data_IF_024518481660
#
_entry.id   IF_024518481660
#
_cell.length_a   1.000
_cell.length_b   1.000
_cell.length_c   1.000
_cell.angle_alpha   90.00
_cell.angle_beta   90.00
_cell.angle_gamma   90.00
#
_symmetry.space_group_name_H-M   'P 1'
#
loop_
_entity.id
_entity.type
_entity.pdbx_description
1 polymer ?
#
# COMPACT_ATOMS: atom_id res chain seq x y z
N UNK A 1 -7.62 -7.08 -21.07
CA UNK A 1 -6.42 -7.06 -21.08
C UNK A 1 -6.67 -8.99 -19.90
N UNK A 2 -6.29 -9.72 -20.93
CA UNK A 2 -5.91 -10.69 -19.88
C UNK A 2 -4.51 -10.97 -19.40
N UNK A 3 -4.47 -11.57 -18.00
CA UNK A 3 -3.08 -11.61 -17.53
C UNK A 3 -2.89 -13.12 -16.79
N UNK A 4 -1.71 -13.84 -17.95
CA UNK A 4 -1.68 -15.09 -17.28
C UNK A 4 0.21 -15.18 -17.38
N UNK A 5 0.23 -16.35 -16.48
CA UNK A 5 2.00 -16.78 -16.43
C UNK A 5 1.86 -18.24 -17.05
N UNK A 6 3.18 -18.06 -18.07
CA UNK A 6 3.28 -19.21 -18.60
C UNK A 6 5.44 -19.46 -18.72
N UNK A 7 5.64 -20.38 -17.92
CA UNK A 7 7.14 -20.75 -18.16
C UNK A 7 7.94 -19.88 -17.84
N UNK A 8 7.59 -19.17 -16.59
CA UNK A 8 8.89 -18.39 -16.02
C UNK A 8 8.46 -16.98 -16.79
N UNK A 9 6.84 -16.40 -17.42
CA UNK A 9 6.96 -15.12 -18.17
C UNK A 9 5.40 -14.91 -17.49
N UNK A 10 5.28 -13.68 -17.31
CA UNK A 10 3.97 -13.39 -17.16
C UNK A 10 3.60 -12.15 -18.63
N UNK A 11 2.58 -12.59 -18.75
CA UNK A 11 1.80 -12.21 -20.10
C UNK A 11 0.34 -11.01 -19.46
N UNK A 12 0.63 -10.12 -20.79
CA UNK A 12 -0.54 -9.29 -20.56
C UNK A 12 -1.18 -9.48 -22.16
N UNK A 13 -2.34 -10.16 -22.71
CA UNK A 13 -2.46 -10.44 -23.75
C UNK A 13 -4.05 -9.50 -23.98
N UNK A 14 -4.31 -8.70 -24.97
CA UNK A 14 -5.76 -7.87 -25.69
C UNK A 14 -6.51 -8.79 -26.53
N UNK A 15 -7.57 -9.16 -25.83
CA UNK A 15 -8.51 -10.03 -26.82
C UNK A 15 -8.29 -8.99 -28.08
N UNK A 16 -9.02 -8.13 -28.12
CA UNK A 16 -9.23 -7.21 -28.95
C UNK A 16 -8.72 -7.14 -30.54
N UNK A 17 -7.68 -7.40 -29.92
CA UNK A 17 -5.97 -6.77 -30.86
C UNK A 17 -5.62 -8.14 -31.32
N UNK A 18 -6.11 -9.45 -30.33
CA UNK A 18 -5.61 -10.42 -30.83
C UNK A 18 -3.93 -10.39 -30.35
N UNK A 19 -3.45 -9.82 -29.45
CA UNK A 19 -1.90 -9.67 -29.66
C UNK A 19 -1.39 -9.64 -27.70
N UNK A 20 -0.39 -10.34 -28.01
CA UNK A 20 0.48 -10.12 -26.23
C UNK A 20 0.75 -8.78 -26.43
N UNK A 21 0.68 -8.19 -25.61
CA UNK A 21 0.87 -6.36 -25.35
C UNK A 21 2.37 -6.86 -24.50
N UNK A 22 2.85 -7.59 -23.69
CA UNK A 22 3.76 -7.37 -22.82
C UNK A 22 4.17 -9.14 -22.85
N UNK A 23 5.36 -9.06 -22.44
CA UNK A 23 5.80 -10.15 -21.86
C UNK A 23 7.05 -10.11 -20.63
N UNK A 24 6.53 -10.46 -19.87
CA UNK A 24 8.00 -9.78 -18.53
C UNK A 24 8.54 -11.04 -18.12
N UNK A 25 10.07 -11.24 -18.16
CA UNK A 25 10.87 -12.85 -17.94
C UNK A 25 10.64 -12.78 -16.23
N UNK A 26 10.05 -13.93 -15.64
CA UNK A 26 9.68 -13.66 -14.22
C UNK A 26 11.18 -14.68 -13.62
N UNK A 27 11.74 -14.19 -12.78
CA UNK A 27 13.04 -14.85 -11.18
C UNK A 27 11.94 -16.02 -10.25
N UNK A 28 12.64 -16.75 -9.88
CA UNK A 28 11.72 -17.46 -8.51
C UNK A 28 12.06 -17.17 -7.82
N UNK A 29 12.77 -15.86 -7.83
CA UNK A 29 13.15 -15.52 -6.07
C UNK A 29 12.43 -14.22 -5.99
N UNK A 30 11.24 -13.88 -7.16
CA UNK A 30 10.78 -12.03 -7.07
C UNK A 30 8.99 -12.89 -6.56
N UNK A 31 8.36 -12.23 -5.76
CA UNK A 31 7.15 -11.76 -5.82
C UNK A 31 6.26 -10.64 -5.21
N UNK A 32 5.49 -10.56 -4.97
CA UNK A 32 4.08 -9.25 -4.56
C UNK A 32 4.39 -8.60 -6.21
N UNK A 33 3.68 -9.09 -7.02
CA UNK A 33 4.17 -8.28 -8.10
C UNK A 33 2.69 -7.19 -8.24
N UNK A 34 2.73 -6.02 -8.75
CA UNK A 34 2.28 -4.86 -9.04
C UNK A 34 1.88 -4.22 -10.22
N UNK A 35 1.22 -4.87 -11.10
CA UNK A 35 1.02 -4.26 -12.63
C UNK A 35 0.75 -3.07 -12.91
N UNK A 36 1.21 -1.91 -13.49
CA UNK A 36 1.18 -0.82 -14.00
C UNK A 36 0.05 -0.49 -15.20
N UNK A 37 -1.05 -0.79 -15.19
CA UNK A 37 -1.79 -0.24 -16.98
C UNK A 37 -1.07 0.62 -17.13
N UNK A 38 -0.97 1.91 -17.22
CA UNK A 38 -0.66 2.90 -17.40
C UNK A 38 0.64 3.09 -18.52
N UNK A 39 1.63 2.76 -17.77
CA UNK A 39 2.79 2.23 -18.69
C UNK A 39 3.60 1.06 -18.87
N UNK A 40 2.98 0.18 -18.44
CA UNK A 40 3.33 -1.40 -18.46
C UNK A 40 4.53 -2.06 -17.24
N UNK A 41 5.18 -0.64 -16.60
CA UNK A 41 5.77 -1.05 -15.54
C UNK A 41 5.35 -2.63 -14.50
N UNK A 42 6.10 -3.50 -13.65
CA UNK A 42 5.51 -4.28 -13.15
C UNK A 42 6.92 -4.02 -11.65
N UNK A 43 5.94 -3.65 -11.08
CA UNK A 43 6.72 -3.53 -9.52
C UNK A 43 6.66 -4.89 -8.67
N UNK A 44 7.61 -5.35 -8.09
CA UNK A 44 8.10 -6.88 -7.48
C UNK A 44 8.73 -6.53 -6.10
N UNK A 45 9.09 -7.15 -5.37
CA UNK A 45 9.57 -7.63 -4.17
C UNK A 45 11.17 -8.78 -4.69
N UNK A 46 11.64 -8.30 -4.61
CA UNK A 46 12.84 -9.38 -4.02
C UNK A 46 13.61 -9.50 -2.80
N UNK A 47 13.82 -10.50 -2.27
CA UNK A 47 13.97 -10.56 -0.64
C UNK A 47 12.64 -9.50 -0.05
N UNK A 48 13.86 -8.82 0.39
CA UNK A 48 13.39 -7.10 1.66
C UNK A 48 13.22 -6.14 0.75
N UNK A 49 13.42 -6.26 -0.36
CA UNK A 49 13.84 -4.81 -0.98
C UNK A 49 12.38 -4.84 -2.42
N UNK A 50 12.17 -3.83 -2.90
CA UNK A 50 11.42 -3.13 -4.04
C UNK A 50 11.95 -3.14 -5.00
N UNK A 51 11.66 -3.55 -6.09
CA UNK A 51 12.53 -3.54 -7.68
C UNK A 51 11.35 -3.07 -8.33
N UNK A 52 11.78 -2.99 -9.55
CA UNK A 52 10.44 -2.41 -10.82
C UNK A 52 11.51 -3.24 -12.59
N UNK A 53 10.35 -3.53 -13.11
CA UNK A 53 10.26 -4.11 -14.04
C UNK A 53 10.37 -3.50 -15.43
N UNK A 54 11.02 -2.55 -15.98
CA UNK A 54 9.99 -1.86 -17.62
C UNK A 54 9.57 -2.93 -18.47
N UNK A 55 8.96 -2.42 -19.40
CA UNK A 55 8.08 -3.09 -20.65
C UNK A 55 9.24 -4.08 -21.23
N UNK A 56 10.73 -3.29 -21.17
CA UNK A 56 11.70 -3.89 -22.26
C UNK A 56 12.25 -4.96 -21.75
N UNK A 57 12.13 -5.44 -20.06
CA UNK A 57 12.64 -6.25 -19.51
C UNK A 57 14.07 -5.65 -18.61
N UNK A 58 14.19 -4.97 -18.51
CA UNK A 58 15.05 -3.78 -17.54
C UNK A 58 14.69 -4.02 -16.03
N UNK A 59 15.61 -4.02 -15.24
CA UNK A 59 15.45 -4.59 -13.59
C UNK A 59 15.47 -2.94 -13.09
N UNK A 60 14.91 -2.11 -12.50
CA UNK A 60 15.50 -0.94 -11.82
C UNK A 60 14.92 -1.11 -9.99
N UNK A 61 16.10 -0.73 -9.70
CA UNK A 61 16.31 -0.44 -8.22
C UNK A 61 15.50 0.62 -7.18
N UNK A 62 14.35 0.00 -6.70
CA UNK A 62 13.58 1.09 -5.53
C UNK A 62 14.19 1.27 -4.49
N UNK A 63 14.38 -0.01 -3.87
CA UNK A 63 14.98 0.87 -2.62
C UNK A 63 16.16 -0.98 -3.07
N UNK A 64 17.05 -0.27 -1.49
CA UNK A 64 18.63 -1.31 -1.24
C UNK A 64 18.96 -1.41 -0.10
N UNK A 65 17.98 -1.79 0.97
CA UNK A 65 17.67 -2.39 2.35
C UNK A 65 19.00 -2.81 2.55
N UNK A 66 19.96 -3.05 3.53
CA UNK A 66 20.82 -4.38 4.10
C UNK A 66 20.64 -4.22 5.49
N UNK A 67 19.59 -3.39 6.13
CA UNK A 67 19.37 -3.53 7.58
C UNK A 67 18.04 -4.79 7.74
N UNK A 68 19.08 -5.72 9.02
CA UNK A 68 17.66 -6.88 9.37
C UNK A 68 16.59 -6.05 9.38
N UNK A 69 15.78 -6.76 9.74
CA UNK A 69 13.96 -6.44 9.84
C UNK A 69 13.52 -4.95 8.87
N UNK A 70 14.15 -4.66 8.12
CA UNK A 70 13.60 -3.77 6.98
C UNK A 70 13.07 -4.31 5.81
N UNK A 71 11.71 -4.40 5.60
CA UNK A 71 11.18 -4.64 4.50
C UNK A 71 10.47 -3.58 4.04
N UNK A 72 10.53 -3.46 2.55
CA UNK A 72 9.82 -2.43 1.57
C UNK A 72 9.05 -3.64 0.39
N UNK A 73 8.09 -2.54 -0.06
CA UNK A 73 6.92 -3.15 -1.06
C UNK A 73 5.92 -4.21 -0.92
N UNK A 74 5.89 -4.67 0.45
CA UNK A 74 5.00 -5.62 0.99
C UNK A 74 3.99 -5.22 1.86
N UNK A 75 3.06 -5.88 1.95
CA UNK A 75 1.48 -5.53 3.16
C UNK A 75 2.53 -5.36 4.47
N UNK A 76 1.63 -4.74 4.83
CA UNK A 76 1.92 -4.19 6.51
C UNK A 76 0.69 -4.38 7.13
N UNK A 77 0.94 -4.32 8.81
CA UNK A 77 -0.07 -4.04 9.86
C UNK A 77 -1.19 -6.23 9.94
N UNK A 78 -0.20 -6.80 9.32
CA UNK A 78 -0.79 -8.24 9.50
C UNK A 78 -2.08 -8.64 8.07
N UNK A 79 -2.16 -7.56 7.19
CA UNK A 79 -3.04 -7.71 6.25
C UNK A 79 -4.34 -7.09 6.60
N UNK A 80 -4.20 -6.58 7.94
CA UNK A 80 -5.31 -5.69 8.18
C UNK A 80 -6.04 -4.33 8.09
N UNK A 81 -7.62 -4.26 7.99
CA UNK A 81 -7.47 -2.47 7.17
C UNK A 81 -7.67 -2.74 5.82
N UNK A 82 -8.04 -4.01 5.44
CA UNK A 82 -8.21 -3.79 4.10
C UNK A 82 -6.65 -4.13 2.83
N UNK A 83 -5.45 -3.79 3.71
CA UNK A 83 -4.32 -4.02 3.03
C UNK A 83 -3.82 -5.11 2.56
N UNK A 84 -3.79 -5.72 1.54
CA UNK A 84 -3.54 -6.72 0.83
C UNK A 84 -2.03 -6.59 -0.11
N UNK A 85 -1.78 -5.26 -0.42
CA UNK A 85 -0.50 -5.14 -1.32
C UNK A 85 0.48 -3.94 -0.63
N UNK A 86 1.29 -4.12 -1.00
CA UNK A 86 2.77 -3.10 -0.02
C UNK A 86 3.06 -1.60 -1.38
N UNK A 87 2.43 -1.62 -2.31
CA UNK A 87 2.87 -0.56 -3.77
C UNK A 87 2.02 -0.26 -4.68
N UNK A 88 1.44 0.94 -4.85
CA UNK A 88 0.73 1.53 -4.87
C UNK A 88 0.67 2.60 -6.13
N UNK A 89 0.67 2.25 -7.70
CA UNK A 89 1.02 3.26 -8.34
C UNK A 89 0.14 4.40 -8.82
N UNK A 90 0.56 5.14 -9.33
CA UNK A 90 -0.27 6.65 -9.75
C UNK A 90 -0.93 6.29 -10.81
N UNK A 91 -1.92 6.98 -10.94
CA UNK A 91 -3.52 6.22 -12.42
C UNK A 91 -2.34 6.72 -12.99
N UNK A 92 -1.39 8.06 -14.28
CA UNK A 92 -0.57 7.73 -15.06
C UNK A 92 0.62 6.71 -14.70
N UNK A 93 0.85 6.00 -14.11
CA UNK A 93 2.18 5.68 -13.75
C UNK A 93 3.46 6.70 -13.48
N UNK A 94 3.18 7.37 -13.19
CA UNK A 94 5.02 8.30 -13.39
C UNK A 94 5.41 7.98 -11.96
N UNK A 95 4.70 7.89 -10.90
CA UNK A 95 5.10 7.44 -9.45
C UNK A 95 4.83 6.16 -8.43
N UNK A 96 4.96 5.20 -7.63
CA UNK A 96 5.13 4.42 -7.02
C UNK A 96 4.97 4.78 -5.67
N UNK A 97 3.89 4.46 -5.14
CA UNK A 97 3.87 4.78 -3.80
C UNK A 97 4.27 3.38 -2.86
N UNK A 98 4.97 3.03 -1.89
CA UNK A 98 4.82 2.15 -1.45
C UNK A 98 5.23 2.26 0.35
N UNK A 99 5.01 0.86 0.77
CA UNK A 99 5.57 0.89 2.00
C UNK A 99 6.96 0.21 2.46
N UNK A 100 7.70 0.72 3.66
CA UNK A 100 8.44 0.43 4.23
C UNK A 100 8.06 -0.04 5.54
N UNK A 101 8.70 -0.86 6.45
CA UNK A 101 8.09 -1.35 7.42
C UNK A 101 9.63 -1.84 8.16
N UNK A 102 9.86 -1.13 9.35
CA UNK A 102 10.81 -1.45 10.03
C UNK A 102 10.16 -2.23 11.32
N UNK A 103 10.19 -3.23 11.23
CA UNK A 103 10.40 -4.88 12.23
C UNK A 103 11.23 -5.44 13.48
N UNK A 104 12.54 -4.47 13.01
CA UNK A 104 13.74 -4.47 13.98
C UNK A 104 13.47 -5.10 15.25
N UNK A 105 12.65 -3.81 15.69
CA UNK A 105 11.99 -4.53 17.34
C UNK A 105 10.67 -5.06 17.41
N UNK A 106 10.10 -5.68 16.56
CA UNK A 106 9.18 -6.82 16.53
C UNK A 106 9.40 -8.17 17.34
N UNK A 107 9.03 -8.70 18.00
CA UNK A 107 9.29 -10.11 19.02
C UNK A 107 9.09 -10.94 17.64
N UNK A 108 10.02 -12.21 17.82
CA UNK A 108 9.76 -13.59 16.62
C UNK A 108 8.66 -14.36 17.41
N UNK A 109 7.81 -14.56 17.22
CA UNK A 109 6.87 -15.88 17.87
C UNK A 109 7.50 -17.14 16.73
N UNK A 110 7.40 -18.15 17.36
CA UNK A 110 7.97 -19.50 16.88
C UNK A 110 6.40 -20.27 16.14
N UNK A 111 6.33 -20.13 15.13
CA UNK A 111 5.41 -20.75 14.59
C UNK A 111 6.26 -22.48 14.14
N UNK A 112 5.27 -23.67 14.69
CA UNK A 112 6.10 -25.08 14.40
C UNK A 112 5.07 -24.96 13.35
N UNK A 113 5.85 -26.24 12.38
CA UNK A 113 5.82 -26.25 11.02
C UNK A 113 5.91 -27.78 11.78
N UNK A 114 4.71 -28.80 11.66
CA UNK A 114 3.99 -30.37 11.81
C UNK A 114 4.60 -30.87 10.76
N UNK A 115 4.77 -30.13 9.43
CA UNK A 115 4.88 -31.05 8.21
C UNK A 115 5.73 -32.12 8.33
N UNK A 116 7.11 -31.45 8.84
CA UNK A 116 7.99 -31.86 8.76
C UNK A 116 8.69 -33.88 9.72
N UNK A 117 8.70 -34.38 9.46
CA UNK A 117 9.02 -35.65 10.12
C UNK A 117 9.57 -35.48 11.42
N UNK A 118 10.31 -34.72 11.85
CA UNK A 118 10.49 -33.48 13.37
C UNK A 118 10.28 -32.17 13.03
N UNK A 119 9.41 -31.76 13.93
CA UNK A 119 8.51 -30.42 14.19
C UNK A 119 9.51 -29.34 14.25
N UNK A 120 9.27 -28.74 13.42
CA UNK A 120 10.66 -27.23 13.07
C UNK A 120 9.89 -26.14 13.64
N UNK A 121 10.72 -25.01 14.87
CA UNK A 121 10.25 -24.04 15.06
C UNK A 121 10.84 -22.99 13.61
N UNK A 122 10.01 -22.18 13.26
CA UNK A 122 9.87 -21.13 12.24
C UNK A 122 9.84 -19.38 12.70
N UNK A 123 10.75 -18.98 13.04
CA UNK A 123 10.34 -17.85 13.54
C UNK A 123 9.48 -16.57 12.71
N UNK A 124 8.46 -15.60 12.84
CA UNK A 124 7.69 -15.19 12.43
C UNK A 124 7.81 -13.92 13.20
N UNK A 125 7.81 -12.81 13.07
CA UNK A 125 8.16 -11.59 13.82
C UNK A 125 6.42 -10.91 13.64
N UNK A 126 5.94 -11.14 15.17
CA UNK A 126 4.33 -11.04 15.12
C UNK A 126 4.23 -10.64 16.68
N UNK A 127 3.99 -9.05 17.10
CA UNK A 127 3.68 -8.34 17.82
C UNK A 127 2.67 -8.77 18.98
N UNK A 128 2.68 -10.04 19.77
CA UNK A 128 1.89 -10.15 20.96
C UNK A 128 0.96 -8.89 21.80
N UNK A 129 -0.01 -9.03 22.26
CA UNK A 129 -0.53 -8.13 23.13
C UNK A 129 0.63 -7.09 23.95
N UNK A 130 0.50 -5.82 24.00
CA UNK A 130 1.11 -4.99 24.93
C UNK A 130 2.52 -4.88 24.48
N UNK A 131 3.14 -5.66 23.45
CA UNK A 131 4.45 -5.62 22.84
C UNK A 131 4.62 -4.40 21.65
N UNK A 132 6.02 -3.87 21.77
CA UNK A 132 6.14 -3.22 20.61
C UNK A 132 5.58 -3.64 19.29
N UNK A 133 5.17 -3.09 18.69
CA UNK A 133 4.45 -2.93 17.16
C UNK A 133 5.84 -3.33 16.15
N UNK A 134 5.91 -3.34 14.58
CA UNK A 134 6.34 -2.45 13.54
C UNK A 134 5.83 -1.37 13.17
N UNK A 135 6.94 -0.34 12.84
CA UNK A 135 7.04 1.12 12.81
C UNK A 135 7.01 1.16 10.91
N UNK A 136 5.53 1.86 10.52
CA UNK A 136 5.45 1.90 8.96
C UNK A 136 5.64 3.46 8.29
N UNK A 137 6.51 3.57 7.25
CA UNK A 137 6.42 4.68 6.44
C UNK A 137 6.46 4.62 5.13
N UNK A 138 6.08 5.57 4.48
CA UNK A 138 5.64 5.92 2.99
C UNK A 138 6.52 6.11 1.99
N UNK A 139 6.85 5.51 1.31
CA UNK A 139 7.96 6.08 0.43
C UNK A 139 6.88 6.85 -1.31
N UNK A 140 7.58 7.73 -1.98
CA UNK A 140 6.69 8.01 -3.20
C UNK A 140 7.93 8.18 -4.39
N UNK A 141 7.98 6.83 -4.84
CA UNK A 141 9.49 6.75 -5.88
C UNK A 141 8.55 7.59 -7.69
N UNK A 142 9.87 8.29 -8.06
CA UNK A 142 9.58 8.99 -9.03
C UNK A 142 10.12 7.96 -9.99
N UNK A 143 9.48 7.68 -11.43
CA UNK A 143 10.10 6.89 -12.48
C UNK A 143 11.02 7.77 -13.32
N UNK A 144 10.91 8.67 -13.26
CA UNK A 144 11.86 9.86 -14.15
C UNK A 144 12.95 10.00 -13.43
N UNK A 145 13.00 10.44 -12.29
CA UNK A 145 14.05 11.28 -11.03
C UNK A 145 14.92 9.82 -10.65
N UNK A 146 14.18 8.40 -10.32
CA UNK A 146 14.56 8.02 -9.66
C UNK A 146 14.91 7.99 -8.39
N UNK A 147 14.62 9.35 -7.98
CA UNK A 147 14.39 9.19 -6.47
C UNK A 147 12.73 9.07 -5.30
N UNK A 148 13.05 9.04 -4.63
CA UNK A 148 12.03 8.43 -3.37
C UNK A 148 11.87 10.07 -2.42
N UNK A 149 10.99 10.88 -2.31
CA UNK A 149 10.07 10.76 -1.18
C UNK A 149 9.39 10.53 0.11
N UNK A 150 9.45 10.61 1.08
CA UNK A 150 9.50 10.29 2.17
C UNK A 150 8.10 10.71 3.13
N UNK A 151 6.60 10.78 2.77
CA UNK A 151 5.69 11.18 3.74
C UNK A 151 6.09 11.33 5.23
N UNK A 152 6.06 12.99 5.26
CA UNK A 152 6.35 13.09 7.17
C UNK A 152 5.08 12.68 7.82
N UNK A 153 4.46 11.32 8.12
CA UNK A 153 3.73 11.36 8.96
C UNK A 153 3.82 11.42 10.37
N UNK A 154 4.98 12.03 10.97
CA UNK A 154 4.87 12.33 11.78
C UNK A 154 5.18 11.25 13.30
N UNK A 155 4.62 11.54 14.51
CA UNK A 155 4.41 10.61 15.75
C UNK A 155 3.19 10.48 16.03
N UNK A 156 2.34 9.63 16.99
CA UNK A 156 3.45 8.29 16.99
C UNK A 156 4.05 7.87 15.76
N UNK A 157 4.97 6.84 15.88
CA UNK A 157 5.15 5.74 14.95
C UNK A 157 5.06 5.00 14.73
N UNK A 158 3.95 4.43 16.06
CA UNK A 158 3.64 2.77 16.19
C UNK A 158 2.12 2.77 15.92
N UNK A 159 1.64 3.85 14.82
CA UNK A 159 0.19 4.10 14.01
C UNK A 159 0.29 3.22 13.21
N UNK A 160 -1.02 2.84 12.65
CA UNK A 160 -1.43 2.58 11.25
C UNK A 160 -1.58 3.68 10.37
N UNK A 161 -0.89 3.20 9.15
CA UNK A 161 -0.98 3.75 7.38
C UNK A 161 -1.61 3.05 6.69
N UNK A 162 -3.15 3.05 6.49
CA UNK A 162 -4.11 2.58 5.86
C UNK A 162 -4.89 2.92 4.63
N UNK A 163 -5.00 2.31 3.52
CA UNK A 163 -5.88 2.83 2.72
C UNK A 163 -5.38 3.92 2.12
N UNK A 164 -4.02 3.84 1.58
CA UNK A 164 -3.39 4.94 0.72
C UNK A 164 -4.14 4.69 -0.79
N UNK A 165 -4.42 6.06 -1.03
CA UNK A 165 -4.99 6.45 -2.19
C UNK A 165 -4.62 7.30 -3.28
N UNK A 166 -4.05 7.40 -4.41
CA UNK A 166 -3.74 8.80 -5.11
C UNK A 166 -4.55 9.76 -5.29
N UNK A 167 -4.05 11.19 -4.90
CA UNK A 167 -5.38 11.79 -6.25
C UNK A 167 -5.41 11.91 -7.50
N UNK A 168 -6.63 12.14 -8.25
CA UNK A 168 -6.53 12.08 -9.97
C UNK A 168 -5.68 12.55 -10.54
N UNK A 169 -4.84 13.44 -9.97
CA UNK A 169 -3.80 14.75 -10.28
C UNK A 169 -2.28 14.51 -10.03
N UNK A 170 -2.20 13.03 -9.38
CA UNK A 170 -0.62 12.55 -8.96
C UNK A 170 0.03 13.44 -7.53
N UNK A 171 -1.17 14.26 -7.86
CA UNK A 171 0.01 15.36 -6.88
C UNK A 171 -0.17 14.97 -4.94
N UNK A 172 -1.12 14.36 -4.66
CA UNK A 172 -1.30 13.74 -3.28
C UNK A 172 -1.78 12.45 -3.15
N UNK A 173 -1.00 12.45 -1.78
CA UNK A 173 -1.50 10.74 -1.43
C UNK A 173 -2.57 11.23 -0.32
N UNK A 174 -3.15 10.34 -0.13
CA UNK A 174 -4.34 10.36 0.88
C UNK A 174 -4.51 9.01 2.00
N UNK A 175 -3.99 8.98 3.21
CA UNK A 175 -4.06 7.78 4.00
C UNK A 175 -5.12 7.86 5.08
N UNK A 176 -5.56 6.63 5.53
CA UNK A 176 -6.55 7.11 6.59
C UNK A 176 -4.88 6.50 7.64
N UNK A 177 -5.07 7.56 8.85
CA UNK A 177 -3.80 7.19 10.04
C UNK A 177 -5.08 6.75 10.76
N UNK A 178 -4.60 5.34 11.42
CA UNK A 178 -5.03 4.71 12.75
C UNK A 178 -4.60 4.77 13.88
N UNK A 179 -4.75 5.14 14.94
CA UNK A 179 -4.09 4.88 16.17
C UNK A 179 -3.88 3.25 15.98
N UNK A 180 -3.27 3.18 17.92
CA UNK A 180 -2.38 1.82 17.84
C UNK A 180 -3.59 1.20 18.65
N UNK A 181 -4.41 1.79 19.20
CA UNK A 181 -5.79 1.94 20.18
C UNK A 181 -6.95 1.34 18.74
N UNK A 182 -6.45 1.73 17.94
CA UNK A 182 -7.39 1.38 17.13
C UNK A 182 -9.06 2.20 17.11
N UNK A 183 -9.36 3.16 17.77
CA UNK A 183 -10.59 3.68 17.94
C UNK A 183 -10.53 5.31 17.86
N UNK A 184 -9.37 5.94 17.22
CA UNK A 184 -9.17 7.34 16.10
C UNK A 184 -8.60 6.94 14.90
N UNK A 185 -9.18 7.66 13.95
CA UNK A 185 -8.65 7.67 12.43
C UNK A 185 -9.05 8.72 12.19
N UNK A 186 -8.03 8.92 11.19
CA UNK A 186 -7.53 10.56 10.81
C UNK A 186 -7.40 10.37 9.44
N UNK A 187 -8.20 10.69 8.32
CA UNK A 187 -7.96 10.79 6.88
C UNK A 187 -7.05 12.28 6.77
N UNK A 188 -6.01 11.79 6.06
CA UNK A 188 -4.76 12.91 6.06
C UNK A 188 -4.07 12.80 4.69
N UNK A 189 -4.17 14.13 4.00
CA UNK A 189 -3.70 14.15 2.43
C UNK A 189 -2.30 14.84 2.37
N UNK A 190 -1.72 14.09 2.39
CA UNK A 190 0.23 14.56 2.09
C UNK A 190 0.47 15.09 0.63
N UNK A 191 1.47 15.49 0.68
CA UNK A 191 2.08 16.21 -1.14
C UNK A 191 2.73 15.17 -1.94
N UNK A 192 3.08 14.42 -2.60
CA UNK A 192 3.65 13.35 -3.34
C UNK A 192 5.18 14.13 -3.91
N UNK A 193 5.03 15.16 -3.94
CA UNK A 193 6.47 15.68 -4.30
C UNK A 193 7.10 16.00 -3.17
N UNK A 194 6.86 16.62 -1.87
CA UNK A 194 7.46 16.64 -1.09
C UNK A 194 7.19 16.27 0.50
N UNK A 195 6.47 14.94 0.15
CA UNK A 195 5.77 14.33 1.30
C UNK A 195 5.48 15.24 3.04
N UNK A 196 5.13 16.56 2.54
CA UNK A 196 4.87 17.26 3.85
C UNK A 196 2.70 16.95 3.84
N UNK A 197 2.61 17.36 5.04
CA UNK A 197 0.95 17.15 5.56
C UNK A 197 0.52 18.69 4.62
N UNK A 198 -0.18 17.93 3.97
CA UNK A 198 -1.18 19.01 2.99
C UNK A 198 -2.33 19.73 4.02
N UNK A 199 -3.33 18.46 4.75
CA UNK A 199 -4.66 18.52 4.92
C UNK A 199 -4.80 17.61 6.43
N UNK A 200 -5.26 17.70 7.41
CA UNK A 200 -6.17 16.56 8.04
C UNK A 200 -7.74 17.09 7.71
N UNK A 201 -8.24 15.96 6.88
CA UNK A 201 -9.48 16.05 6.55
C UNK A 201 -10.76 15.73 7.16
N UNK A 202 -10.72 14.55 7.85
CA UNK A 202 -11.53 14.15 8.89
C UNK A 202 -11.08 13.09 9.58
N UNK A 203 -11.98 13.18 11.09
CA UNK A 203 -11.66 11.93 11.81
C UNK A 203 -13.20 11.15 12.18
N UNK A 204 -12.22 10.38 12.43
CA UNK A 204 -13.52 8.95 12.62
C UNK A 204 -13.29 8.83 14.24
N UNK A 205 -13.98 8.34 15.11
CA UNK A 205 -13.87 7.93 16.37
C UNK A 205 -14.91 6.85 17.18
N UNK A 206 -14.19 5.95 17.66
CA UNK A 206 -15.77 5.00 18.43
C UNK A 206 -14.93 4.86 19.53
N UNK A 207 -15.68 4.36 20.58
CA UNK A 207 -15.63 4.03 21.98
C UNK A 207 -14.81 2.53 22.15
N UNK A 208 -15.54 1.90 20.86
CA UNK A 208 -14.78 0.03 20.74
C UNK A 208 -13.58 0.21 19.85
N UNK A 209 -13.96 0.85 18.60
CA UNK A 209 -13.02 0.32 17.33
C UNK A 209 -13.62 1.17 16.11
N UNK A 210 -12.66 1.89 15.30
CA UNK A 210 -12.80 2.59 13.91
C UNK A 210 -11.66 1.70 13.01
N UNK A 211 -12.34 0.65 12.25
CA UNK A 211 -11.81 -0.07 10.85
C UNK A 211 -11.82 0.09 9.65
N UNK A 212 -11.02 0.90 8.74
CA UNK A 212 -11.31 1.65 7.59
C UNK A 212 -10.59 0.41 7.34
N UNK A 213 -11.77 -0.33 6.37
CA UNK A 213 -11.31 -1.22 4.88
C UNK A 213 -11.39 -0.92 3.28
N UNK A 214 -11.05 0.27 3.23
CA UNK A 214 -11.54 0.77 1.70
C UNK A 214 -10.53 2.39 1.89
N UNK A 215 -9.38 2.43 0.82
CA UNK A 215 -9.23 3.92 0.13
C UNK A 215 -10.18 4.56 -0.16
N UNK A 216 -10.84 6.11 -0.14
CA UNK A 216 -11.07 7.12 -0.83
C UNK A 216 -11.34 6.45 -2.42
N UNK A 217 -12.39 6.84 -2.80
CA UNK A 217 -12.52 6.02 -4.11
C UNK A 217 -13.31 7.73 -4.88
N UNK A 218 -12.36 8.35 -5.68
CA UNK A 218 -12.41 9.55 -6.56
C UNK A 218 -13.49 9.31 -7.62
N UNK A 219 -14.41 10.10 -7.82
CA UNK A 219 -15.19 10.44 -8.98
C UNK A 219 -15.03 10.46 -9.78
N UNK A 220 -14.93 9.42 -11.24
CA UNK A 220 -14.03 9.90 -12.64
C UNK A 220 -14.37 11.16 -12.82
N UNK A 221 -15.76 11.63 -13.00
CA UNK A 221 -16.55 12.29 -13.34
C UNK A 221 -16.55 13.66 -12.68
N UNK A 222 -15.94 13.91 -11.17
CA UNK A 222 -15.64 14.88 -10.33
C UNK A 222 -14.52 14.40 -9.33
N UNK A 223 -13.68 14.88 -10.06
CA UNK A 223 -12.06 14.92 -9.30
C UNK A 223 -11.99 15.19 -7.77
N UNK A 224 -13.14 16.32 -7.49
CA UNK A 224 -12.52 16.90 -6.55
C UNK A 224 -13.76 16.39 -5.66
N UNK A 225 -14.58 15.61 -5.51
CA UNK A 225 -15.02 14.37 -4.51
C UNK A 225 -14.62 12.85 -4.42
N UNK A 226 -14.84 13.00 -3.21
CA UNK A 226 -14.48 11.34 -3.39
C UNK A 226 -16.05 10.70 -2.12
N UNK A 227 -15.36 9.51 -2.83
CA UNK A 227 -16.59 8.19 -1.24
C UNK A 227 -15.95 7.97 -0.56
N UNK A 228 -16.39 7.59 0.63
CA UNK A 228 -15.18 7.41 1.78
C UNK A 228 -16.64 6.40 2.28
N UNK A 229 -15.99 5.03 2.68
CA UNK A 229 -16.93 4.12 3.20
C UNK A 229 -16.50 3.89 4.81
N UNK A 230 -17.82 3.69 6.08
CA UNK A 230 -17.66 4.23 7.05
C UNK A 230 -18.96 3.52 7.79
N UNK A 231 -18.58 3.28 9.05
CA UNK A 231 -19.58 2.23 10.03
C UNK A 231 -19.80 3.29 11.25
N UNK A 232 -19.29 4.93 10.86
CA UNK A 232 -20.04 5.48 11.87
C UNK A 232 -21.37 5.93 12.78
N UNK A 233 -21.99 5.27 12.03
CA UNK A 233 -23.66 5.49 12.49
C UNK A 233 -24.18 3.87 13.25
N UNK A 234 -22.95 2.87 12.71
CA UNK A 234 -23.39 1.77 13.63
C UNK A 234 -23.73 0.67 12.12
N UNK A 235 -23.56 1.01 11.21
CA UNK A 235 -23.76 0.03 10.10
C UNK A 235 -22.42 0.44 8.80
N UNK A 236 -22.18 0.14 7.50
CA UNK A 236 -21.41 -0.13 7.06
C UNK A 236 -22.42 1.02 5.79
N UNK A 237 -21.69 2.05 5.66
CA UNK A 237 -22.21 3.16 4.68
C UNK A 237 -21.07 3.68 3.93
N UNK A 238 -21.98 4.25 2.90
CA UNK A 238 -21.03 5.32 1.86
C UNK A 238 -21.70 6.88 2.06
N UNK A 239 -20.67 7.54 2.14
CA UNK A 239 -20.47 9.05 2.60
C UNK A 239 -19.83 9.91 1.20
N UNK A 240 -20.36 10.41 0.85
CA UNK A 240 -19.73 11.88 0.11
C UNK A 240 -19.32 13.07 0.52
N UNK A 241 -17.87 12.88 0.17
CA UNK A 241 -16.75 14.12 0.53
C UNK A 241 -16.10 15.03 -0.67
N UNK A 242 -15.72 16.01 -0.23
CA UNK A 242 -15.56 16.84 -1.31
C UNK A 242 -13.83 16.97 -0.95
N UNK A 243 -12.76 17.24 -1.75
CA UNK A 243 -11.24 17.09 -1.63
C UNK A 243 -10.69 17.96 -0.45
N UNK A 244 -11.58 18.95 0.02
CA UNK A 244 -11.16 19.51 1.63
C UNK A 244 -11.58 18.83 2.77
N UNK A 245 -12.41 17.84 2.46
CA UNK A 245 -12.65 17.09 3.72
C UNK A 245 -13.96 17.41 4.57
N UNK A 246 -14.95 18.48 3.83
CA UNK A 246 -15.83 18.46 3.47
C UNK A 246 -17.19 17.40 3.53
N UNK A 247 -17.85 17.00 4.66
CA UNK A 247 -19.34 15.73 4.33
C UNK A 247 -20.17 16.45 3.71
N UNK A 248 -20.69 15.92 2.54
CA UNK A 248 -21.35 16.36 1.31
C UNK A 248 -22.75 15.77 1.34
N UNK A 249 -22.56 14.66 1.71
CA UNK A 249 -24.41 13.56 1.40
C UNK A 249 -23.61 12.43 2.61
N UNK A 250 -24.61 11.75 3.46
CA UNK A 250 -24.72 10.06 2.99
C UNK A 250 -25.38 9.88 1.82
N UNK A 251 -24.95 8.32 1.07
CA UNK A 251 -25.42 8.38 0.02
C UNK A 251 -26.46 6.96 0.65
N UNK A 252 -26.31 6.04 1.27
CA UNK A 252 -26.60 4.91 1.41
C UNK A 252 -26.96 4.96 2.96
#
# INVERSE_FOLDING_TARGET
>A
VLTFNAKRHRYHYNFAENKILNAYKLDASWADYDFCPANGYLAFTEGNNLRILSPDNTVGIVTDETADGIVCGKSVHQNEFGIHKGTFWSPGGSALAFYRMDESMVTDYPFVNITTRCATAEPHKYPMAGMKSHEVTVGVYNLETKKTVWLKTGLPKEKYLTNIAWSPDEKSIYIAELNREQNEMHLVRYSALTGEKEADLFTETDEHYVEPQHPVLFLPNNPDQFIWQSERDGYNHLYLYNTEGKLLKQLT
#
